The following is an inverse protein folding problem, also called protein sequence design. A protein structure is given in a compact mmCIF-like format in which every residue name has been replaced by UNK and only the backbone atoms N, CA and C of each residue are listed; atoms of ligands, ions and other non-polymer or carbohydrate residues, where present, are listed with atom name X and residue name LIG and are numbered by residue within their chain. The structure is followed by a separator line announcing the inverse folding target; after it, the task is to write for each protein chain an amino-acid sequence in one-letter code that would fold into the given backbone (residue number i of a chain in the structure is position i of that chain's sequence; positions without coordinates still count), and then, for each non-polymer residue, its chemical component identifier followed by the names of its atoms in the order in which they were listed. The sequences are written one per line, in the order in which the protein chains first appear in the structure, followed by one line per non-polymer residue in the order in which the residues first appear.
data_IF_857908148833
#
_entry.id   IF_857908148833
#
_cell.length_a   1.000
_cell.length_b   1.000
_cell.length_c   1.000
_cell.angle_alpha   90.00
_cell.angle_beta   90.00
_cell.angle_gamma   90.00
#
_symmetry.space_group_name_H-M   'P 1'
#
loop_
_entity.id
_entity.type
_entity.pdbx_description
1 polymer ?
#
# COMPACT_ATOMS: atom_id res chain seq x y z
N UNK A 1 -11.99 -9.84 31.82
CA UNK A 1 -11.13 -8.80 30.69
C UNK A 1 -12.10 -7.96 31.26
N UNK A 2 -11.38 -6.38 31.53
CA UNK A 2 -12.19 -5.25 31.31
C UNK A 2 -12.02 -3.79 30.16
N UNK A 3 -12.90 -3.60 29.17
CA UNK A 3 -13.10 -2.48 28.55
C UNK A 3 -12.63 -1.06 29.06
N UNK A 4 -12.03 -0.59 28.33
CA UNK A 4 -11.14 0.54 28.61
C UNK A 4 -11.18 1.65 27.36
N UNK A 5 -12.44 2.60 27.62
CA UNK A 5 -12.77 3.55 26.81
C UNK A 5 -12.15 5.18 26.94
N UNK A 6 -12.06 6.36 26.50
CA UNK A 6 -11.33 7.17 26.87
C UNK A 6 -12.57 7.88 26.55
N UNK A 7 -13.78 7.88 25.54
CA UNK A 7 -14.92 8.84 25.84
C UNK A 7 -15.48 7.85 25.38
N UNK A 8 -17.30 7.88 25.56
CA UNK A 8 -17.90 9.32 26.22
C UNK A 8 -17.72 8.42 27.21
N UNK A 9 -16.99 9.29 28.62
CA UNK A 9 -17.24 8.82 30.03
C UNK A 9 -18.27 8.33 30.35
N UNK A 10 -19.31 8.62 30.06
CA UNK A 10 -21.10 7.60 30.37
C UNK A 10 -21.06 6.48 30.13
N UNK A 11 -20.29 6.19 28.20
CA UNK A 11 -20.48 4.90 28.02
C UNK A 11 -19.22 3.77 28.32
N UNK A 12 -18.07 4.73 28.91
CA UNK A 12 -17.03 3.94 29.42
C UNK A 12 -17.38 3.28 31.16
N UNK A 13 -18.13 3.81 31.67
CA UNK A 13 -19.03 3.22 33.15
C UNK A 13 -20.08 1.94 32.97
N UNK A 14 -20.43 2.15 31.72
CA UNK A 14 -21.31 0.57 31.69
C UNK A 14 -20.39 -0.58 31.77
N UNK A 15 -21.10 -1.41 32.32
CA UNK A 15 -20.87 -2.56 32.95
C UNK A 15 -20.88 -3.69 31.34
N UNK A 16 -19.19 -3.14 30.83
CA UNK A 16 -18.93 -4.00 29.51
C UNK A 16 -18.68 -5.20 29.78
N UNK A 17 -19.54 -6.15 29.29
CA UNK A 17 -18.67 -7.86 29.24
C UNK A 17 -18.27 -8.17 27.87
N UNK A 18 -16.53 -8.41 27.85
CA UNK A 18 -16.18 -8.68 26.71
C UNK A 18 -16.69 -10.11 26.18
N UNK A 19 -17.01 -10.71 24.66
CA UNK A 19 -17.54 -11.73 24.40
C UNK A 19 -16.81 -12.48 23.60
N UNK A 20 -15.84 -11.76 22.81
CA UNK A 20 -14.59 -12.19 22.14
C UNK A 20 -13.95 -11.16 21.43
N UNK A 21 -12.52 -11.92 21.36
CA UNK A 21 -11.66 -11.04 21.02
C UNK A 21 -10.39 -11.94 19.74
N UNK A 22 -10.10 -11.34 18.83
CA UNK A 22 -9.43 -12.00 17.67
C UNK A 22 -8.57 -11.35 17.15
N UNK A 23 -7.15 -12.00 16.69
CA UNK A 23 -5.82 -11.98 16.67
C UNK A 23 -5.41 -12.49 15.45
N UNK A 24 -5.15 -11.87 14.20
CA UNK A 24 -4.07 -12.48 13.34
C UNK A 24 -2.48 -12.23 13.33
N UNK A 25 -1.65 -13.08 13.16
CA UNK A 25 -0.25 -12.83 12.81
C UNK A 25 0.07 -11.86 11.94
N UNK A 26 -0.51 -11.18 10.62
CA UNK A 26 -0.46 -9.98 10.08
C UNK A 26 -1.54 -9.03 11.15
N UNK A 27 -0.78 -7.66 11.90
CA UNK A 27 -1.03 -6.72 11.95
C UNK A 27 -2.04 -7.04 13.22
N UNK A 28 -1.71 -8.16 14.31
CA UNK A 28 -2.07 -8.30 15.68
C UNK A 28 -3.34 -8.46 15.89
N UNK A 29 -4.26 -7.59 16.43
CA UNK A 29 -5.64 -7.05 17.16
C UNK A 29 -5.98 -6.79 16.07
N UNK A 30 -7.17 -7.97 15.71
CA UNK A 30 -8.18 -7.98 14.35
C UNK A 30 -9.83 -7.34 14.68
N UNK A 31 -9.86 -8.04 15.75
CA UNK A 31 -11.77 -7.88 16.16
C UNK A 31 -12.01 -7.96 17.24
N UNK A 32 -12.66 -7.23 18.02
CA UNK A 32 -13.44 -7.70 19.53
C UNK A 32 -15.23 -7.24 19.23
N UNK A 33 -15.63 -8.20 20.37
CA UNK A 33 -17.32 -7.60 20.83
C UNK A 33 -17.62 -7.63 22.26
N UNK A 34 -18.00 -6.48 22.40
CA UNK A 34 -18.31 -5.75 24.02
C UNK A 34 -20.16 -6.19 23.66
N UNK A 35 -20.37 -6.79 24.98
CA UNK A 35 -21.71 -6.14 25.38
C UNK A 35 -21.89 -5.29 26.66
N UNK A 36 -22.96 -4.43 27.00
CA UNK A 36 -23.44 -3.69 28.08
C UNK A 36 -24.83 -3.88 28.12
N UNK A 37 -25.22 -3.78 29.51
CA UNK A 37 -26.95 -3.55 29.48
C UNK A 37 -27.14 -1.53 29.78
N UNK A 38 -27.99 -1.13 28.93
CA UNK A 38 -28.00 -0.04 29.03
C UNK A 38 -29.34 0.57 30.07
N UNK A 39 -29.01 1.00 31.29
CA UNK A 39 -29.80 1.90 32.33
C UNK A 39 -30.95 2.43 31.38
N UNK A 40 -32.20 2.05 32.17
CA UNK A 40 -33.27 3.04 32.17
C UNK A 40 -33.26 4.52 31.98
N UNK A 41 -32.38 4.88 33.02
CA UNK A 41 -32.45 6.92 32.61
C UNK A 41 -31.28 6.87 31.54
N UNK A 42 -30.33 5.98 30.99
CA UNK A 42 -29.61 6.02 29.58
C UNK A 42 -30.52 5.69 28.35
N UNK A 43 -31.80 5.34 28.39
CA UNK A 43 -32.12 4.94 27.37
C UNK A 43 -32.29 6.05 26.11
N UNK A 44 -33.05 7.41 26.65
CA UNK A 44 -33.41 8.05 26.07
C UNK A 44 -31.79 8.63 24.82
N UNK A 45 -30.74 8.65 25.50
CA UNK A 45 -29.38 8.71 24.88
C UNK A 45 -28.87 7.72 23.75
N UNK A 46 -29.47 6.73 23.83
CA UNK A 46 -29.10 5.57 23.63
C UNK A 46 -28.48 5.96 22.27
N UNK A 47 -29.37 6.49 21.06
CA UNK A 47 -28.24 6.94 19.54
C UNK A 47 -27.37 7.85 19.79
N UNK A 48 -27.51 9.02 20.87
CA UNK A 48 -26.73 9.44 20.79
C UNK A 48 -25.27 9.22 21.22
N UNK A 49 -25.21 8.71 22.56
CA UNK A 49 -24.30 7.66 23.44
C UNK A 49 -23.56 6.74 21.85
N UNK A 50 -24.72 5.95 20.48
CA UNK A 50 -24.13 5.63 19.52
C UNK A 50 -22.97 5.98 18.68
N UNK A 51 -23.45 7.39 18.67
CA UNK A 51 -22.75 8.19 17.51
C UNK A 51 -21.21 8.50 18.01
N UNK A 52 -21.70 8.88 19.75
CA UNK A 52 -20.58 9.69 20.38
C UNK A 52 -18.96 8.52 20.44
N UNK A 53 -19.77 6.91 20.65
CA UNK A 53 -18.64 5.96 20.71
C UNK A 53 -17.98 5.72 19.47
N UNK A 54 -18.74 5.75 18.01
CA UNK A 54 -17.80 4.96 17.39
C UNK A 54 -16.64 6.16 16.66
N UNK A 55 -15.96 5.15 16.01
CA UNK A 55 -14.46 5.93 15.59
C UNK A 55 -13.42 6.12 17.42
N UNK A 56 -14.00 5.64 18.80
CA UNK A 56 -13.43 6.13 19.82
C UNK A 56 -12.52 5.04 20.04
N UNK A 57 -11.27 5.49 20.83
CA UNK A 57 -10.33 4.14 20.60
C UNK A 57 -10.86 3.39 21.82
N UNK A 58 -10.62 2.02 22.05
CA UNK A 58 -10.81 1.02 22.91
C UNK A 58 -9.43 0.69 22.92
N UNK A 59 -9.21 -0.29 24.68
CA UNK A 59 -8.48 -1.30 24.97
C UNK A 59 -8.97 -1.97 26.11
N UNK A 60 -8.43 -3.49 25.34
CA UNK A 60 -9.16 -4.59 26.28
C UNK A 60 -8.17 -5.07 27.44
N UNK A 61 -8.57 -4.98 28.66
CA UNK A 61 -6.96 -5.49 29.58
C UNK A 61 -7.56 -6.78 30.54
N UNK A 62 -6.66 -7.33 30.84
CA UNK A 62 -6.49 -8.90 31.47
C UNK A 62 -7.25 -7.97 32.90
N UNK A 63 -7.19 -9.04 34.09
CA UNK A 63 -7.37 -9.26 35.35
C UNK A 63 -6.01 -8.30 35.97
N UNK A 64 -4.93 -8.20 35.77
CA UNK A 64 -3.68 -7.74 36.32
C UNK A 64 -3.67 -5.87 35.56
N UNK A 65 -4.30 -5.96 34.66
CA UNK A 65 -3.86 -4.49 33.71
C UNK A 65 -3.47 -4.41 32.95
N UNK A 66 -2.87 -5.69 32.11
CA UNK A 66 -2.09 -5.68 30.75
C UNK A 66 -3.18 -5.29 29.66
N UNK A 67 -2.15 -5.11 28.41
CA UNK A 67 -3.56 -4.62 27.69
C UNK A 67 -3.39 -6.17 27.24
N UNK A 68 -4.55 -6.48 26.49
CA UNK A 68 -4.58 -7.84 25.37
C UNK A 68 -5.28 -7.52 24.24
N UNK A 69 -6.02 -6.54 23.90
CA UNK A 69 -6.46 -6.39 22.49
C UNK A 69 -6.53 -4.55 22.76
N UNK A 70 -6.31 -3.95 21.23
CA UNK A 70 -6.71 -2.67 21.40
C UNK A 70 -6.79 -2.00 19.79
N UNK A 71 -7.73 -1.15 19.58
CA UNK A 71 -8.09 -0.61 18.81
C UNK A 71 -9.35 0.65 18.39
N UNK A 72 -9.96 0.40 17.58
CA UNK A 72 -11.25 1.09 17.48
C UNK A 72 -12.91 0.81 17.58
N UNK A 73 -13.71 1.76 18.03
CA UNK A 73 -15.03 0.84 17.91
C UNK A 73 -15.53 1.19 16.70
N UNK A 74 -15.99 -0.02 15.63
CA UNK A 74 -16.10 0.17 14.40
C UNK A 74 -17.57 0.17 14.15
N UNK A 75 -18.71 -0.27 14.64
CA UNK A 75 -19.77 0.01 14.95
C UNK A 75 -20.28 -0.54 16.26
N UNK A 76 -21.30 0.41 16.12
CA UNK A 76 -22.49 0.40 17.78
C UNK A 76 -23.50 -0.17 17.51
N UNK A 77 -24.39 -1.18 17.98
CA UNK A 77 -25.62 -1.50 17.91
C UNK A 77 -25.97 -1.32 19.15
N UNK A 78 -27.76 -0.70 19.32
CA UNK A 78 -28.48 -0.11 20.45
C UNK A 78 -29.55 -1.30 19.95
N UNK A 79 -30.09 -2.69 20.64
CA UNK A 79 -30.76 -3.92 20.90
C UNK A 79 -31.97 -2.64 21.76
N UNK A 80 -33.35 -3.05 21.82
CA UNK A 80 -33.92 -2.07 22.37
C UNK A 80 -36.02 -2.31 21.77
N UNK A 81 -36.41 -2.88 22.66
CA UNK A 81 -37.65 -3.02 22.42
C UNK A 81 -38.12 -4.23 21.35
N UNK A 82 -36.87 -4.94 20.89
CA UNK A 82 -37.21 -5.48 19.66
C UNK A 82 -36.32 -5.20 18.37
N UNK A 83 -35.96 -3.50 18.46
CA UNK A 83 -35.59 -2.94 18.06
C UNK A 83 -34.13 -3.40 17.12
N UNK A 84 -33.30 -3.49 16.97
CA UNK A 84 -31.96 -3.38 16.79
C UNK A 84 -31.57 -2.50 15.70
N UNK A 85 -30.51 -1.27 15.92
CA UNK A 85 -30.30 -0.23 15.01
C UNK A 85 -28.47 -0.49 15.41
N UNK A 86 -28.24 -0.14 13.85
CA UNK A 86 -27.20 -0.45 14.24
C UNK A 86 -26.62 0.82 13.44
N UNK A 87 -25.36 1.83 13.65
CA UNK A 87 -24.47 2.68 13.24
C UNK A 87 -23.21 1.99 13.22
N UNK A 88 -22.50 2.09 11.64
CA UNK A 88 -21.20 1.42 11.55
C UNK A 88 -20.38 2.41 10.89
N UNK A 89 -18.88 2.24 10.73
CA UNK A 89 -18.16 3.28 9.53
C UNK A 89 -18.11 2.07 8.71
N UNK A 90 -18.84 1.20 8.48
CA UNK A 90 -18.54 0.66 7.02
C UNK A 90 -19.21 1.03 5.84
N UNK A 91 -17.94 1.12 4.72
CA UNK A 91 -18.17 1.51 3.56
C UNK A 91 -18.55 3.05 3.63
N UNK A 92 -17.95 3.54 4.50
CA UNK A 92 -17.62 5.25 4.67
C UNK A 92 -16.25 5.73 4.08
N UNK A 93 -16.67 6.30 2.86
CA UNK A 93 -15.52 6.94 1.81
C UNK A 93 -16.36 8.72 1.91
N UNK A 94 -15.35 9.16 2.85
CA UNK A 94 -15.30 10.63 2.47
C UNK A 94 -14.14 11.60 1.68
N UNK A 95 -13.45 10.57 1.29
CA UNK A 95 -12.35 11.65 -0.07
C UNK A 95 -12.74 10.27 -1.32
N UNK A 96 -13.23 10.31 -2.57
CA UNK A 96 -13.38 9.74 -3.18
C UNK A 96 -12.79 10.38 -4.73
N UNK A 97 -12.11 9.09 -5.79
CA UNK A 97 -11.59 9.95 -6.87
C UNK A 97 -11.94 8.54 -7.53
N UNK A 98 -12.26 8.84 -9.25
CA UNK A 98 -12.84 7.48 -10.23
C UNK A 98 -11.96 7.19 -10.85
N UNK A 99 -11.52 6.27 -11.65
CA UNK A 99 -10.83 5.70 -12.26
C UNK A 99 -11.81 5.40 -13.82
N UNK A 100 -11.09 5.85 -15.26
CA UNK A 100 -12.13 6.02 -16.12
C UNK A 100 -11.44 5.53 -17.33
N UNK A 101 -11.66 4.64 -18.16
CA UNK A 101 -11.05 4.59 -19.41
C UNK A 101 -10.48 5.29 -20.79
N UNK A 102 -9.19 5.15 -21.09
CA UNK A 102 -9.03 6.34 -21.96
C UNK A 102 -8.98 5.26 -23.85
N UNK A 103 -9.24 6.21 -24.35
CA UNK A 103 -8.97 5.74 -26.11
C UNK A 103 -7.91 4.67 -25.88
N UNK A 104 -7.16 4.85 -25.66
CA UNK A 104 -5.73 4.17 -25.73
C UNK A 104 -5.17 2.95 -25.21
N UNK A 105 -6.75 2.42 -24.40
CA UNK A 105 -6.50 1.59 -23.55
C UNK A 105 -5.64 1.51 -22.28
N UNK A 106 -5.76 3.38 -21.69
CA UNK A 106 -5.07 3.47 -20.43
C UNK A 106 -6.30 3.36 -19.10
N UNK A 107 -5.65 4.26 -18.05
CA UNK A 107 -6.76 5.00 -17.25
C UNK A 107 -6.17 5.91 -16.85
N UNK A 108 -7.30 6.98 -16.33
CA UNK A 108 -7.08 8.08 -16.13
C UNK A 108 -7.78 7.95 -14.81
N UNK A 109 -7.13 8.99 -13.72
CA UNK A 109 -8.38 9.42 -12.78
C UNK A 109 -8.53 10.86 -12.47
N UNK A 110 -9.64 10.84 -12.48
CA UNK A 110 -10.39 12.08 -12.06
C UNK A 110 -9.64 12.73 -10.44
N UNK A 111 -9.40 14.46 -10.40
CA UNK A 111 -9.54 14.88 -9.20
C UNK A 111 -10.19 14.05 -8.10
N UNK A 112 -9.45 14.54 -7.06
CA UNK A 112 -10.04 13.98 -5.32
C UNK A 112 -10.96 14.63 -5.18
N UNK A 113 -12.31 14.04 -4.60
CA UNK A 113 -13.42 15.09 -4.22
C UNK A 113 -13.31 14.71 -2.99
N UNK A 114 -13.57 15.79 -1.50
CA UNK A 114 -13.68 15.22 -0.54
C UNK A 114 -15.07 16.77 0.48
N UNK A 115 -15.26 15.76 1.58
CA UNK A 115 -16.26 16.09 2.86
C UNK A 115 -15.23 16.42 4.03
N UNK A 116 -15.24 17.45 3.82
CA UNK A 116 -13.87 18.10 5.28
C UNK A 116 -14.85 17.90 6.12
N UNK A 117 -16.00 18.19 6.71
CA UNK A 117 -16.71 17.91 8.06
C UNK A 117 -16.09 16.51 8.43
N UNK A 118 -16.57 15.83 7.34
CA UNK A 118 -15.87 14.18 7.72
C UNK A 118 -15.03 13.78 8.27
N UNK A 119 -14.07 14.21 7.14
CA UNK A 119 -13.06 14.25 7.19
C UNK A 119 -12.29 14.48 8.50
N UNK A 120 -12.47 15.74 9.30
CA UNK A 120 -12.20 16.42 10.35
C UNK A 120 -12.78 15.12 11.54
N UNK A 121 -14.09 14.84 11.28
CA UNK A 121 -14.82 14.06 12.70
C UNK A 121 -14.19 12.34 12.17
N UNK A 122 -14.14 11.71 11.24
CA UNK A 122 -14.17 10.03 11.00
C UNK A 122 -12.45 10.16 10.84
N UNK A 123 -11.26 10.39 10.44
CA UNK A 123 -10.59 10.62 9.65
C UNK A 123 -10.69 10.19 7.92
N UNK A 124 -9.48 10.47 7.09
CA UNK A 124 -9.21 10.31 6.10
C UNK A 124 -9.62 8.64 5.64
N UNK A 125 -10.71 8.71 4.95
CA UNK A 125 -11.08 7.30 4.29
C UNK A 125 -11.38 7.57 2.52
N UNK A 126 -10.49 6.63 2.17
CA UNK A 126 -10.45 6.65 0.00
C UNK A 126 -11.17 5.91 -0.25
N UNK A 127 -11.50 6.21 -1.30
CA UNK A 127 -12.20 5.23 -2.16
C UNK A 127 -11.96 5.62 -3.46
N UNK A 128 -11.10 4.34 -4.23
CA UNK A 128 -10.70 4.35 -5.99
C UNK A 128 -11.76 3.65 -6.51
N UNK A 129 -13.14 4.71 -6.96
CA UNK A 129 -14.21 3.94 -7.94
C UNK A 129 -13.63 3.58 -8.92
N UNK A 130 -13.62 2.58 -9.66
CA UNK A 130 -13.49 1.99 -11.03
C UNK A 130 -15.05 2.85 -11.52
N UNK A 131 -14.97 3.10 -12.75
CA UNK A 131 -15.98 3.77 -13.48
C UNK A 131 -15.91 3.17 -14.83
N UNK A 132 -16.68 2.91 -15.27
CA UNK A 132 -17.04 2.06 -16.85
C UNK A 132 -17.37 3.44 -17.68
N UNK A 133 -17.57 4.10 -17.53
CA UNK A 133 -17.98 5.67 -18.13
C UNK A 133 -17.01 6.03 -19.00
N UNK A 134 -17.40 6.08 -20.56
CA UNK A 134 -16.29 6.65 -20.92
C UNK A 134 -16.02 8.34 -20.67
N UNK A 135 -14.69 9.10 -20.44
CA UNK A 135 -14.73 10.35 -20.29
C UNK A 135 -14.18 10.59 -18.87
N UNK A 136 -14.16 12.10 -18.90
CA UNK A 136 -13.92 12.33 -17.38
C UNK A 136 -14.85 12.59 -16.77
N UNK A 137 -15.87 13.76 -17.43
CA UNK A 137 -17.18 13.97 -16.86
C UNK A 137 -17.88 13.11 -16.37
N UNK A 138 -18.46 11.94 -16.99
CA UNK A 138 -19.08 10.76 -16.24
C UNK A 138 -18.60 10.39 -15.48
N UNK A 139 -16.93 10.08 -14.91
CA UNK A 139 -16.48 9.62 -14.09
C UNK A 139 -16.74 10.82 -12.89
N UNK A 140 -16.41 11.97 -13.00
CA UNK A 140 -16.54 12.97 -11.85
C UNK A 140 -18.02 12.81 -11.15
N UNK A 141 -19.42 12.94 -12.44
CA UNK A 141 -20.48 12.73 -11.39
C UNK A 141 -20.52 11.45 -10.56
N UNK A 142 -19.87 10.45 -11.43
CA UNK A 142 -20.27 9.25 -10.57
C UNK A 142 -19.64 9.14 -9.07
N UNK A 143 -17.95 9.91 -9.08
CA UNK A 143 -17.41 10.15 -7.71
C UNK A 143 -18.55 10.90 -6.49
N UNK A 144 -18.81 12.06 -7.35
CA UNK A 144 -19.66 12.86 -6.51
C UNK A 144 -20.60 12.31 -5.70
N UNK A 145 -21.53 11.49 -6.71
CA UNK A 145 -22.59 10.94 -6.20
C UNK A 145 -22.42 9.70 -5.19
N UNK A 146 -21.15 9.23 -5.50
CA UNK A 146 -20.17 7.68 -4.34
C UNK A 146 -20.32 9.04 -3.07
N UNK A 147 -19.38 10.18 -3.44
CA UNK A 147 -19.01 10.72 -2.00
C UNK A 147 -19.86 11.30 -1.17
N UNK A 148 -21.22 11.72 -1.94
CA UNK A 148 -22.65 12.67 -1.33
C UNK A 148 -23.50 11.40 -0.57
N UNK A 149 -23.13 9.66 -1.20
CA UNK A 149 -23.96 8.63 -0.52
C UNK A 149 -23.13 8.13 0.97
N UNK A 150 -21.44 7.96 1.01
CA UNK A 150 -20.76 7.53 1.30
C UNK A 150 -19.93 8.33 2.46
N UNK A 151 -20.04 9.55 2.45
CA UNK A 151 -19.06 10.91 3.39
C UNK A 151 -19.73 10.30 5.31
N UNK A 152 -20.73 9.89 5.16
CA UNK A 152 -20.99 9.64 6.72
C UNK A 152 -21.25 8.19 6.90
N UNK A 153 -21.08 7.87 8.11
CA UNK A 153 -21.75 6.73 8.55
C UNK A 153 -23.15 6.41 8.16
N UNK A 154 -23.54 5.17 8.19
CA UNK A 154 -25.48 5.22 8.56
C UNK A 154 -25.52 4.42 9.21
N UNK A 155 -27.01 4.29 9.79
CA UNK A 155 -27.64 3.88 10.42
C UNK A 155 -28.41 3.07 9.61
N UNK A 156 -28.74 1.65 10.28
CA UNK A 156 -29.23 0.55 9.98
C UNK A 156 -29.77 -0.07 10.78
N UNK A 157 -31.43 -0.54 10.77
CA UNK A 157 -31.93 -1.26 11.26
C UNK A 157 -32.65 -2.16 11.01
N UNK A 158 -33.16 -3.16 12.07
CA UNK A 158 -33.79 -4.51 11.81
C UNK A 158 -34.62 -4.71 12.94
N UNK A 159 -36.01 -5.14 12.67
CA UNK A 159 -37.09 -5.67 13.80
C UNK A 159 -37.09 -7.20 13.85
N UNK A 160 -36.96 -7.60 15.67
CA UNK A 160 -37.71 -8.72 15.67
C UNK A 160 -38.81 -9.32 15.56
N UNK A 161 -38.97 -10.18 15.34
CA UNK A 161 -40.35 -10.78 15.03
C UNK A 161 -41.21 -10.99 16.72
N UNK A 162 -40.20 -10.71 17.75
CA UNK A 162 -40.82 -11.21 19.11
C UNK A 162 -40.70 -9.62 19.98
N UNK A 163 -41.75 -8.81 20.18
CA UNK A 163 -41.40 -7.96 21.43
C UNK A 163 -40.98 -9.15 22.85
N UNK A 164 -39.61 -8.78 22.83
CA UNK A 164 -39.08 -8.91 24.69
C UNK A 164 -39.23 -8.03 25.75
N UNK A 165 -39.73 -8.18 26.51
CA UNK A 165 -39.29 -6.88 27.45
C UNK A 165 -37.75 -7.20 28.08
N UNK A 166 -37.10 -7.27 26.79
CA UNK A 166 -35.46 -7.25 27.39
C UNK A 166 -35.15 -5.78 27.10
N UNK A 167 -34.31 -6.15 28.46
CA UNK A 167 -33.31 -4.66 28.95
C UNK A 167 -32.86 -4.19 27.92
N UNK A 168 -32.47 -2.69 27.58
CA UNK A 168 -31.64 -2.05 26.16
C UNK A 168 -30.30 -2.73 26.55
N UNK A 169 -29.67 -3.12 25.70
CA UNK A 169 -28.12 -3.61 25.25
C UNK A 169 -27.61 -2.90 24.38
N UNK A 170 -26.53 -1.90 24.45
CA UNK A 170 -25.14 -1.71 23.53
C UNK A 170 -24.28 -2.70 23.35
N UNK A 171 -24.25 -2.43 22.21
CA UNK A 171 -23.22 -4.01 21.59
C UNK A 171 -22.42 -3.07 20.46
N UNK A 172 -20.89 -2.94 21.11
CA UNK A 172 -19.36 -2.91 20.21
C UNK A 172 -19.37 -3.66 19.08
N UNK A 173 -19.16 -3.51 18.06
CA UNK A 173 -17.98 -3.98 17.40
C UNK A 173 -16.40 -3.41 16.93
N UNK A 174 -15.68 -3.44 17.95
CA UNK A 174 -13.96 -3.16 17.74
C UNK A 174 -13.36 -3.49 16.47
N UNK A 175 -12.28 -3.01 16.44
CA UNK A 175 -11.60 -3.58 14.95
C UNK A 175 -9.95 -2.78 15.50
N UNK A 176 -9.04 -3.48 14.85
CA UNK A 176 -7.70 -3.54 15.42
C UNK A 176 -7.04 -2.01 14.36
N UNK A 177 -6.27 -1.21 14.42
CA UNK A 177 -5.76 -0.73 13.97
C UNK A 177 -5.00 -0.85 12.05
N UNK A 178 -4.83 -2.01 12.47
CA UNK A 178 -3.89 -2.92 11.26
C UNK A 178 -5.23 -2.46 9.37
N UNK A 179 -6.93 -2.58 9.96
CA UNK A 179 -7.59 -2.12 9.43
C UNK A 179 -7.84 -0.76 8.80
N UNK A 180 -6.78 0.51 9.74
CA UNK A 180 -6.95 1.71 8.87
C UNK A 180 -5.61 1.84 7.89
N UNK A 181 -4.94 0.49 7.81
CA UNK A 181 -3.84 0.83 6.98
C UNK A 181 -4.80 0.37 4.93
N UNK A 182 -6.18 0.31 4.95
CA UNK A 182 -6.96 -0.15 3.75
C UNK A 182 -7.38 1.58 3.54
N UNK A 183 -7.75 2.36 4.50
CA UNK A 183 -8.53 3.64 4.43
C UNK A 183 -7.86 4.68 3.39
N UNK A 184 -6.47 4.40 3.21
CA UNK A 184 -5.42 5.72 2.40
C UNK A 184 -4.92 4.55 1.22
N UNK A 185 -4.74 5.35 0.07
CA UNK A 185 -4.19 5.09 -1.14
C UNK A 185 -2.75 5.58 -0.82
N UNK A 186 -1.52 4.66 -0.84
CA UNK A 186 -0.45 5.19 -0.78
C UNK A 186 0.38 5.24 -2.44
N UNK A 187 0.21 6.93 -1.89
CA UNK A 187 1.49 7.63 -3.04
C UNK A 187 1.93 8.88 -2.90
N UNK A 188 3.19 8.18 -2.40
CA UNK A 188 3.96 9.12 -2.16
C UNK A 188 4.68 10.18 -3.13
N UNK A 189 5.27 11.23 -2.71
CA UNK A 189 5.30 12.25 -3.48
C UNK A 189 6.81 11.70 -4.15
N UNK A 190 7.11 12.31 -5.54
CA UNK A 190 8.64 12.20 -6.25
C UNK A 190 9.34 10.76 -6.60
N UNK A 191 10.29 10.65 -6.88
CA UNK A 191 11.16 9.27 -6.94
C UNK A 191 10.52 8.90 -8.30
N UNK A 192 9.86 9.56 -9.61
CA UNK A 192 9.64 9.03 -10.82
C UNK A 192 10.52 10.14 -11.80
N UNK A 193 11.06 10.20 -12.98
CA UNK A 193 10.64 10.89 -14.41
C UNK A 193 10.61 10.62 -15.26
N UNK A 194 9.60 11.21 -15.62
CA UNK A 194 8.68 10.39 -17.26
C UNK A 194 8.78 11.14 -18.24
N UNK A 195 9.16 10.93 -19.74
CA UNK A 195 8.37 11.72 -20.94
C UNK A 195 7.95 10.35 -21.18
N UNK A 196 6.51 10.16 -21.55
CA UNK A 196 5.89 9.23 -21.87
C UNK A 196 4.42 9.32 -22.98
N UNK A 197 4.92 10.08 -24.42
CA UNK A 197 4.51 10.20 -25.23
C UNK A 197 3.84 9.09 -26.06
N UNK A 198 2.36 9.34 -26.20
CA UNK A 198 1.35 7.97 -27.15
C UNK A 198 1.99 7.57 -28.33
N UNK A 199 2.94 8.58 -28.92
CA UNK A 199 3.19 8.25 -30.34
C UNK A 199 4.88 8.33 -30.44
N UNK A 200 5.20 8.08 -31.70
CA UNK A 200 6.75 8.65 -32.25
C UNK A 200 6.96 8.11 -33.41
N UNK A 201 8.42 8.42 -34.12
CA UNK A 201 9.20 7.97 -34.83
C UNK A 201 10.19 6.92 -34.41
N UNK A 202 10.31 6.30 -34.85
CA UNK A 202 11.39 4.74 -35.14
C UNK A 202 12.54 5.18 -35.23
N UNK A 203 13.52 5.20 -33.94
CA UNK A 203 14.90 5.61 -34.20
C UNK A 203 15.50 4.31 -34.14
N UNK A 204 16.26 3.79 -35.23
CA UNK A 204 17.01 2.82 -35.50
C UNK A 204 18.22 3.09 -34.45
N UNK A 205 18.85 1.79 -33.80
CA UNK A 205 19.96 2.30 -32.98
C UNK A 205 20.86 0.96 -33.41
N UNK A 206 22.39 1.10 -33.95
CA UNK A 206 23.04 0.11 -34.59
C UNK A 206 22.76 -0.64 -35.80
N UNK A 207 22.30 0.29 -36.81
CA UNK A 207 22.12 -0.21 -38.34
C UNK A 207 23.06 0.59 -38.73
N UNK A 208 23.92 1.70 -38.72
CA UNK A 208 24.54 2.07 -39.58
C UNK A 208 25.39 2.88 -38.77
N UNK A 209 26.94 3.79 -38.87
CA UNK A 209 27.78 4.08 -37.85
C UNK A 209 27.09 5.20 -37.60
N UNK A 210 26.42 6.25 -38.00
CA UNK A 210 25.40 7.65 -37.72
C UNK A 210 24.71 7.24 -36.16
N UNK A 211 24.68 6.12 -35.45
CA UNK A 211 23.66 5.73 -34.73
C UNK A 211 24.06 4.55 -33.89
N UNK A 212 25.62 4.10 -33.83
CA UNK A 212 26.06 3.28 -33.00
C UNK A 212 25.57 3.23 -31.09
N UNK A 213 25.10 4.45 -31.21
CA UNK A 213 24.57 4.74 -29.62
C UNK A 213 23.66 5.97 -29.38
N UNK A 214 22.85 5.48 -28.81
CA UNK A 214 21.77 6.94 -28.68
C UNK A 214 21.36 7.12 -27.11
N UNK A 215 21.70 8.50 -26.67
CA UNK A 215 20.88 8.49 -25.83
C UNK A 215 19.84 9.68 -24.92
N UNK A 216 19.28 9.94 -24.04
CA UNK A 216 18.63 10.91 -23.61
C UNK A 216 19.04 11.25 -22.10
N UNK A 217 19.10 12.75 -22.02
CA UNK A 217 19.66 13.25 -21.40
C UNK A 217 18.21 13.42 -20.40
N UNK A 218 18.35 13.42 -19.13
CA UNK A 218 17.20 13.82 -17.81
C UNK A 218 18.16 14.56 -17.16
N UNK A 219 17.24 15.42 -15.93
CA UNK A 219 17.45 16.03 -14.83
C UNK A 219 16.04 15.69 -13.85
N UNK A 220 16.97 14.88 -12.11
CA UNK A 220 16.15 15.22 -11.26
C UNK A 220 15.43 16.67 -10.41
N UNK A 221 14.03 16.64 -10.59
CA UNK A 221 13.50 18.05 -10.29
C UNK A 221 13.33 17.96 -9.01
N UNK A 222 14.67 18.93 -8.00
CA UNK A 222 14.15 19.45 -6.75
C UNK A 222 14.57 17.75 -5.65
N UNK A 223 14.51 16.84 -5.69
CA UNK A 223 15.39 15.56 -5.06
C UNK A 223 16.16 14.82 -5.28
N UNK A 224 17.16 14.33 -4.56
CA UNK A 224 18.33 13.50 -4.43
C UNK A 224 17.78 11.95 -4.32
N UNK A 225 17.75 11.14 -4.86
CA UNK A 225 17.17 9.58 -5.02
C UNK A 225 18.11 8.77 -5.67
N UNK A 226 18.46 7.29 -5.30
CA UNK A 226 18.64 6.39 -6.01
C UNK A 226 17.98 5.74 -7.08
N UNK A 227 18.59 5.69 -8.76
CA UNK A 227 17.93 5.43 -9.48
C UNK A 227 17.81 3.48 -9.67
N UNK A 228 16.89 2.83 -9.66
CA UNK A 228 16.20 1.56 -9.22
C UNK A 228 15.91 1.14 -11.13
N UNK A 229 15.40 1.93 -11.40
CA UNK A 229 14.54 1.14 -12.95
C UNK A 229 14.51 2.10 -13.84
N UNK A 230 14.59 1.90 -15.02
CA UNK A 230 15.06 2.18 -16.26
C UNK A 230 14.12 2.04 -16.88
N UNK A 231 13.52 2.34 -18.27
CA UNK A 231 12.36 2.25 -18.83
C UNK A 231 11.96 3.10 -20.26
N UNK A 232 12.66 2.25 -21.17
CA UNK A 232 12.18 3.11 -22.66
C UNK A 232 11.20 2.26 -23.69
N UNK A 233 10.76 2.74 -24.39
CA UNK A 233 9.87 2.17 -25.51
C UNK A 233 10.75 1.60 -26.82
N UNK A 234 11.16 0.64 -26.78
CA UNK A 234 11.78 -0.11 -27.69
C UNK A 234 11.44 -1.32 -28.00
N UNK A 235 11.99 -1.58 -29.63
CA UNK A 235 11.67 -2.48 -30.51
C UNK A 235 12.55 -3.26 -31.15
N UNK A 236 12.39 -4.18 -31.73
CA UNK A 236 13.19 -4.84 -32.69
C UNK A 236 12.89 -5.35 -34.12
N UNK A 237 13.48 -4.76 -35.17
CA UNK A 237 13.86 -5.39 -36.48
C UNK A 237 14.82 -6.47 -36.94
N UNK A 238 13.98 -7.32 -37.61
CA UNK A 238 14.77 -8.56 -37.81
C UNK A 238 14.56 -9.34 -36.40
N UNK A 239 16.03 -10.20 -36.38
CA UNK A 239 16.54 -10.84 -35.14
C UNK A 239 18.10 -10.71 -34.80
N UNK A 240 17.78 -9.82 -34.05
CA UNK A 240 19.48 -9.54 -33.83
C UNK A 240 19.66 -10.59 -32.91
N UNK A 241 21.20 -10.95 -32.90
CA UNK A 241 21.70 -12.13 -32.24
C UNK A 241 22.58 -11.64 -31.03
N UNK A 242 22.78 -10.04 -30.53
CA UNK A 242 23.35 -9.48 -29.39
C UNK A 242 22.38 -9.14 -28.57
N UNK A 243 23.12 -8.41 -27.27
CA UNK A 243 21.89 -8.02 -26.16
C UNK A 243 22.07 -6.80 -26.49
N UNK A 244 21.03 -5.72 -25.97
CA UNK A 244 20.94 -4.51 -25.93
C UNK A 244 21.50 -3.89 -24.39
N UNK A 245 22.42 -2.99 -24.55
CA UNK A 245 22.96 -2.68 -23.51
C UNK A 245 22.49 -1.03 -22.86
N UNK A 246 21.73 -0.58 -21.97
CA UNK A 246 21.69 0.72 -21.54
C UNK A 246 22.71 0.78 -19.88
N UNK A 247 23.04 2.00 -20.33
CA UNK A 247 24.28 2.64 -19.11
C UNK A 247 23.53 3.88 -18.53
N UNK A 248 23.53 4.17 -17.29
CA UNK A 248 23.21 5.79 -16.88
C UNK A 248 24.41 6.27 -16.67
N UNK A 249 24.54 7.74 -17.15
CA UNK A 249 26.16 8.07 -17.35
C UNK A 249 25.91 9.28 -16.81
N UNK A 250 26.83 9.60 -15.97
CA UNK A 250 26.98 11.30 -15.86
C UNK A 250 27.18 12.00 -16.83
N UNK A 251 26.42 13.52 -17.27
CA UNK A 251 27.17 14.61 -17.92
C UNK A 251 28.00 14.85 -17.73
N UNK A 252 28.48 15.32 -18.92
CA UNK A 252 30.03 15.48 -19.30
C UNK A 252 29.92 16.78 -20.42
N UNK A 253 29.37 18.02 -20.11
CA UNK A 253 29.10 19.17 -21.05
C UNK A 253 28.49 18.77 -21.91
N UNK A 254 27.07 18.22 -21.56
CA UNK A 254 26.04 18.04 -22.23
C UNK A 254 25.97 17.15 -23.08
N UNK A 255 26.66 15.86 -22.70
CA UNK A 255 27.08 14.73 -23.66
C UNK A 255 26.92 13.55 -22.52
N UNK A 256 26.85 12.60 -22.89
CA UNK A 256 26.87 11.41 -22.01
C UNK A 256 28.56 11.05 -21.38
N UNK A 257 28.70 10.88 -20.45
CA UNK A 257 30.13 10.95 -19.60
C UNK A 257 30.32 9.86 -19.26
N UNK A 258 31.12 9.82 -18.24
CA UNK A 258 31.07 7.91 -17.18
C UNK A 258 29.85 7.27 -16.55
N UNK A 259 29.96 6.41 -17.28
CA UNK A 259 29.04 5.16 -16.79
C UNK A 259 28.87 5.38 -15.20
N UNK A 260 28.15 5.22 -14.50
CA UNK A 260 27.66 5.33 -13.58
C UNK A 260 26.46 3.67 -13.12
N UNK A 261 26.18 3.25 -13.89
CA UNK A 261 25.22 2.04 -13.91
C UNK A 261 24.89 1.54 -15.54
N UNK A 262 25.37 0.02 -15.76
CA UNK A 262 24.37 -0.30 -16.76
C UNK A 262 23.80 -1.57 -16.85
N UNK A 263 22.73 -2.17 -17.84
CA UNK A 263 22.17 -3.13 -17.47
C UNK A 263 21.75 -3.56 -18.78
N UNK A 264 22.06 -4.93 -19.02
CA UNK A 264 21.65 -5.88 -19.94
C UNK A 264 19.89 -6.43 -20.55
N UNK A 265 19.59 -6.67 -21.79
CA UNK A 265 19.02 -6.89 -21.91
C UNK A 265 18.73 -8.00 -23.24
N UNK A 266 18.71 -9.78 -23.42
CA UNK A 266 18.95 -10.41 -24.34
C UNK A 266 18.05 -9.88 -25.47
N UNK A 267 18.09 -9.98 -26.36
CA UNK A 267 17.36 -10.11 -28.16
C UNK A 267 16.03 -10.77 -27.75
N UNK A 268 16.24 -11.92 -27.54
CA UNK A 268 14.82 -12.54 -26.90
C UNK A 268 13.75 -11.79 -26.24
N UNK A 269 14.37 -11.48 -24.98
CA UNK A 269 13.72 -10.66 -24.17
C UNK A 269 13.26 -9.18 -25.09
N UNK A 270 13.47 -8.47 -26.10
CA UNK A 270 13.22 -7.36 -26.66
C UNK A 270 11.96 -8.04 -27.41
N UNK A 271 10.64 -7.00 -27.35
CA UNK A 271 9.72 -7.46 -28.21
C UNK A 271 9.84 -6.68 -29.66
N UNK A 272 9.21 -7.25 -30.89
CA UNK A 272 9.06 -6.96 -32.30
C UNK A 272 8.42 -5.35 -32.12
N UNK A 273 7.31 -5.33 -31.88
CA UNK A 273 6.84 -3.71 -31.83
C UNK A 273 6.91 -3.59 -30.48
N UNK A 274 7.06 -2.02 -30.41
CA UNK A 274 8.39 -0.69 -29.77
C UNK A 274 7.07 -1.06 -28.19
N UNK A 275 7.49 -1.09 -27.34
CA UNK A 275 6.63 -1.02 -26.25
C UNK A 275 7.95 -1.14 -25.11
N UNK A 276 7.39 -0.66 -23.75
CA UNK A 276 7.84 -0.39 -22.11
C UNK A 276 8.89 -1.72 -22.03
N UNK A 277 10.33 -1.47 -21.99
CA UNK A 277 11.38 -2.57 -21.77
C UNK A 277 12.11 -1.98 -20.46
N UNK A 278 11.87 -3.02 -19.71
CA UNK A 278 12.41 -2.09 -18.15
C UNK A 278 13.96 -2.66 -18.15
N UNK A 279 14.73 -2.25 -17.73
CA UNK A 279 16.25 -2.24 -17.26
C UNK A 279 16.34 -2.26 -15.14
N UNK A 280 16.61 -3.18 -15.08
CA UNK A 280 16.84 -2.87 -13.27
C UNK A 280 18.63 -2.31 -13.03
N UNK A 281 18.43 -1.28 -12.19
CA UNK A 281 19.72 -0.53 -11.83
C UNK A 281 20.15 -0.86 -10.49
N UNK A 282 21.29 -0.95 -10.56
CA UNK A 282 21.52 -1.11 -8.74
C UNK A 282 21.08 -0.39 -7.37
N UNK A 283 20.73 0.77 -8.21
CA UNK A 283 20.17 2.29 -6.78
C UNK A 283 21.46 2.74 -7.02
N UNK A 284 22.05 3.41 -8.12
CA UNK A 284 23.03 4.51 -8.13
C UNK A 284 22.09 5.94 -8.02
N UNK A 285 22.79 7.18 -6.35
CA UNK A 285 22.34 7.83 -6.10
C UNK A 285 22.46 8.60 -7.13
N UNK A 286 21.67 9.66 -7.19
CA UNK A 286 21.84 10.52 -8.41
C UNK A 286 21.33 12.07 -7.50
N UNK A 287 22.00 13.10 -7.59
CA UNK A 287 21.69 14.31 -7.59
C UNK A 287 21.11 15.04 -7.79
N UNK A 288 19.82 15.71 -7.04
CA UNK A 288 18.87 16.88 -7.25
C UNK A 288 19.97 17.91 -8.57
N UNK A 289 18.79 18.19 -9.72
CA UNK A 289 19.15 19.33 -10.50
C UNK A 289 20.31 18.97 -11.55
N UNK A 290 20.61 17.64 -11.19
CA UNK A 290 21.81 17.32 -12.06
C UNK A 290 21.89 17.07 -13.50
N UNK A 291 22.34 16.82 -14.95
CA UNK A 291 21.70 16.37 -15.67
C UNK A 291 22.48 14.58 -15.90
N UNK A 292 21.57 13.64 -16.08
CA UNK A 292 22.00 12.21 -16.41
C UNK A 292 21.77 12.26 -17.41
N UNK A 293 22.44 10.95 -18.23
CA UNK A 293 21.96 10.60 -19.27
C UNK A 293 21.46 8.60 -19.15
N UNK A 294 20.36 8.70 -19.83
CA UNK A 294 20.11 7.17 -21.01
C UNK A 294 20.97 6.63 -21.99
N UNK A 295 21.82 6.21 -21.85
CA UNK A 295 22.60 6.03 -23.26
C UNK A 295 22.94 4.39 -23.69
N UNK A 296 22.30 3.94 -24.56
CA UNK A 296 21.76 2.40 -25.29
C UNK A 296 22.73 2.11 -26.32
N UNK A 297 22.90 1.12 -26.30
CA UNK A 297 23.70 0.75 -27.62
C UNK A 297 23.72 -0.72 -27.78
N UNK A 298 24.43 -1.60 -28.67
CA UNK A 298 23.89 -2.66 -28.73
C UNK A 298 24.94 -3.56 -28.63
N UNK A 299 25.32 -4.37 -28.12
CA UNK A 299 26.60 -5.25 -27.70
C UNK A 299 27.03 -6.07 -28.75
N UNK A 300 26.78 -6.24 -30.10
CA UNK A 300 27.02 -6.73 -31.38
C UNK A 300 27.91 -5.41 -32.46
N UNK A 301 28.35 -5.86 -33.48
CA UNK A 301 28.66 -5.47 -34.67
C UNK A 301 26.97 -4.61 -35.23
N UNK A 302 27.41 -3.59 -36.20
CA UNK A 302 26.25 -2.84 -36.95
C UNK A 302 25.93 -3.79 -37.53
N UNK A 303 24.05 -3.86 -37.43
CA UNK A 303 23.52 -4.17 -38.58
C UNK A 303 22.15 -4.23 -39.20
N UNK A 304 22.19 -3.77 -40.37
CA UNK A 304 21.12 -2.59 -41.17
C UNK A 304 20.03 -3.87 -41.08
N UNK A 305 19.69 -4.98 -41.34
CA UNK A 305 18.51 -6.00 -41.06
C UNK A 305 18.45 -6.24 -39.87
N UNK A 306 19.03 -6.65 -38.89
CA UNK A 306 18.93 -6.71 -37.54
C UNK A 306 19.15 -5.72 -36.67
N UNK A 307 18.15 -5.28 -36.19
CA UNK A 307 18.76 -3.87 -35.31
C UNK A 307 17.83 -3.54 -33.82
N UNK A 308 17.68 -2.58 -33.00
CA UNK A 308 16.63 -2.34 -32.15
C UNK A 308 16.02 -1.20 -32.80
N UNK A 309 15.35 -0.57 -32.11
CA UNK A 309 14.52 0.80 -32.55
C UNK A 309 14.18 1.21 -31.30
N UNK A 310 14.13 2.51 -30.84
CA UNK A 310 13.18 3.28 -30.27
C UNK A 310 12.13 4.23 -30.53
N UNK A 311 11.43 4.20 -29.55
CA UNK A 311 10.19 5.41 -29.95
C UNK A 311 10.71 6.94 -29.72
N UNK A 312 11.03 7.31 -30.49
CA UNK A 312 11.19 9.13 -30.01
C UNK A 312 9.91 10.05 -30.86
N UNK A 313 9.42 11.23 -29.60
CA UNK A 313 8.68 12.06 -29.71
C UNK A 313 9.57 13.17 -30.64
N UNK A 314 9.11 13.75 -31.85
CA UNK A 314 9.42 14.33 -32.80
C UNK A 314 9.07 16.15 -32.28
N UNK A 315 8.03 15.86 -31.83
CA UNK A 315 7.06 17.14 -31.00
C UNK A 315 7.88 18.34 -29.52
N UNK A 316 9.24 17.07 -29.64
CA UNK A 316 10.02 17.60 -28.45
C UNK A 316 9.31 18.02 -27.02
N UNK A 317 8.30 16.95 -26.31
CA UNK A 317 7.98 17.68 -25.15
C UNK A 317 8.53 17.33 -24.30
N UNK A 318 9.19 17.31 -24.06
CA UNK A 318 10.63 16.73 -22.66
C UNK A 318 11.71 18.33 -22.57
N UNK A 319 11.16 19.42 -21.85
CA UNK A 319 12.44 20.25 -21.62
C UNK A 319 13.09 19.99 -20.66
N UNK A 320 13.32 19.25 -20.14
CA UNK A 320 14.65 18.78 -19.14
C UNK A 320 15.41 17.90 -19.38
N UNK A 321 15.65 17.55 -21.26
CA UNK A 321 16.64 17.22 -21.66
C UNK A 321 16.32 17.09 -23.35
N UNK A 322 17.67 16.25 -23.90
CA UNK A 322 18.38 16.24 -25.09
C UNK A 322 18.40 14.69 -25.82
N UNK A 323 17.83 14.32 -27.22
CA UNK A 323 17.99 12.74 -27.59
C UNK A 323 19.29 13.13 -28.70
N UNK A 324 20.75 12.81 -28.05
CA UNK A 324 21.90 12.63 -28.67
C UNK A 324 21.98 11.01 -29.76
N UNK A 325 22.72 10.58 -30.52
CA UNK A 325 23.50 10.12 -31.77
C UNK A 325 24.91 9.84 -31.83
N UNK A 326 25.47 8.99 -31.47
CA UNK A 326 27.08 8.81 -31.36
C UNK A 326 27.34 8.05 -32.97
N UNK A 327 28.43 8.76 -33.70
CA UNK A 327 28.00 8.46 -34.93
C UNK A 327 29.70 7.70 -35.18
N UNK A 328 30.18 7.18 -33.74
CA UNK A 328 31.25 6.44 -34.10
C UNK A 328 32.47 7.37 -33.15
N UNK A 329 32.59 8.69 -33.35
CA UNK A 329 33.87 9.39 -33.33
C UNK A 329 33.04 10.48 -32.15
N UNK A 330 31.72 11.17 -32.48
CA UNK A 330 31.11 12.39 -31.58
C UNK A 330 29.95 12.25 -31.34
N UNK A 331 29.34 12.95 -30.30
CA UNK A 331 27.47 13.01 -30.04
C UNK A 331 27.48 14.10 -30.65
N UNK A 332 26.23 13.82 -31.31
CA UNK A 332 25.16 15.38 -31.84
C UNK A 332 23.97 14.92 -31.52
N UNK A 333 23.35 15.74 -31.94
CA UNK A 333 22.28 16.06 -31.70
C UNK A 333 21.32 15.19 -32.89
N UNK A 334 20.75 14.80 -32.05
CA UNK A 334 19.35 13.89 -33.62
C UNK A 334 18.83 14.70 -34.19
N UNK A 335 18.78 14.72 -35.58
CA UNK A 335 17.95 15.43 -36.37
C UNK A 335 16.91 14.56 -37.33
N UNK A 336 15.96 15.04 -37.86
CA UNK A 336 14.97 16.03 -36.66
C UNK A 336 14.91 16.01 -34.98
N UNK A 337 15.12 17.16 -34.16
CA UNK A 337 15.11 16.57 -32.50
C UNK A 337 14.30 16.21 -32.34
N UNK A 338 14.14 15.40 -31.37
CA UNK A 338 13.36 14.72 -30.53
C UNK A 338 13.56 14.57 -29.51
N UNK A 339 12.46 13.73 -28.57
CA UNK A 339 12.84 13.53 -27.16
C UNK A 339 12.37 11.80 -27.53
N UNK A 340 12.86 10.69 -26.74
CA UNK A 340 12.92 9.88 -26.36
C UNK A 340 11.56 9.34 -24.89
N UNK A 341 11.10 8.08 -25.62
CA UNK A 341 9.95 7.84 -24.46
C UNK A 341 11.02 7.06 -23.48
N UNK A 342 10.46 7.66 -22.03
CA UNK A 342 11.73 6.99 -21.14
C UNK A 342 10.79 7.31 -19.64
N UNK A 343 11.06 6.58 -19.26
CA UNK A 343 10.89 6.49 -17.46
C UNK A 343 11.72 6.25 -16.47
N UNK A 344 12.24 6.73 -15.43
CA UNK A 344 13.62 6.34 -14.49
C UNK A 344 12.54 6.59 -13.18
N UNK A 345 12.54 5.38 -12.36
CA UNK A 345 12.10 5.35 -11.03
C UNK A 345 12.96 5.28 -10.25
N UNK A 346 12.82 5.64 -8.82
CA UNK A 346 13.80 5.63 -8.15
C UNK A 346 13.48 4.61 -6.90
N UNK A 347 14.41 3.89 -6.41
CA UNK A 347 14.44 3.01 -5.09
C UNK A 347 14.28 3.59 -3.52
N UNK A 348 14.12 2.89 -2.85
CA UNK A 348 14.16 3.25 -1.51
C UNK A 348 14.00 2.26 -0.75
N UNK A 349 15.86 2.28 0.47
CA UNK A 349 15.34 1.23 1.62
C UNK A 349 14.09 0.88 2.24
N UNK A 350 13.65 -0.25 2.31
CA UNK A 350 12.40 -0.62 3.15
C UNK A 350 11.82 -0.48 4.30
N UNK A 351 12.90 0.01 5.00
CA UNK A 351 12.61 0.66 6.19
C UNK A 351 11.96 2.88 5.90
N UNK A 352 12.72 3.50 5.47
CA UNK A 352 12.73 4.84 4.56
C UNK A 352 10.75 4.28 3.89
N UNK A 353 10.82 3.54 3.21
CA UNK A 353 9.53 3.55 2.70
C UNK A 353 8.20 2.75 4.05
N UNK A 354 8.87 2.26 4.86
CA UNK A 354 7.52 1.83 5.70
C UNK A 354 7.22 2.95 6.54
N UNK A 355 8.33 3.93 6.79
CA UNK A 355 8.04 4.90 7.86
C UNK A 355 7.14 6.00 6.53
N UNK A 356 7.42 6.16 5.78
CA UNK A 356 6.55 7.06 4.51
C UNK A 356 4.71 6.37 5.02
N UNK A 357 5.56 5.22 4.04
CA UNK A 357 3.31 4.59 4.07
C UNK A 357 2.85 4.80 5.45
N UNK A 358 3.46 4.71 6.68
CA UNK A 358 2.75 4.62 7.98
C UNK A 358 2.23 5.98 8.46
N UNK A 359 3.54 7.06 8.06
CA UNK A 359 3.11 8.16 8.32
C UNK A 359 2.06 9.36 7.87
N UNK A 360 1.79 8.94 6.01
CA UNK A 360 1.26 8.85 5.33
C UNK A 360 -0.51 8.87 6.34
N UNK A 361 -0.27 7.55 7.21
CA UNK A 361 -1.52 8.01 7.49
C UNK A 361 -1.64 7.75 9.18
N UNK A 362 -2.68 8.81 9.64
CA UNK A 362 -2.47 9.64 10.61
C UNK A 362 -2.76 8.96 11.93
N UNK A 363 -3.47 7.68 11.36
CA UNK A 363 -3.48 6.72 12.68
C UNK A 363 -2.83 6.24 13.41
N UNK A 364 -1.39 6.02 12.91
CA UNK A 364 0.01 5.31 13.39
C UNK A 364 0.78 6.61 14.20
N UNK A 365 1.35 6.16 15.24
CA UNK A 365 2.15 6.85 15.95
C UNK A 365 4.07 6.99 15.20
N UNK A 366 4.35 5.89 14.67
CA UNK A 366 5.59 5.29 15.10
C UNK A 366 5.58 4.07 13.86
N UNK A 367 6.49 3.90 12.71
CA UNK A 367 7.28 2.63 12.30
C UNK A 367 8.50 1.98 12.98
N UNK A 368 9.00 0.90 12.94
CA UNK A 368 9.80 0.23 13.61
C UNK A 368 9.93 -1.03 12.72
N UNK A 369 11.76 -1.12 12.20
CA UNK A 369 12.31 -2.08 11.53
C UNK A 369 13.14 -3.24 12.82
N UNK A 370 12.73 -4.57 13.07
CA UNK A 370 13.45 -4.94 14.20
C UNK A 370 13.95 -6.15 13.97
N UNK A 371 14.31 -6.17 12.72
CA UNK A 371 15.15 -6.61 11.57
C UNK A 371 16.03 -6.34 10.90
N UNK A 372 17.05 -6.89 10.43
CA UNK A 372 18.21 -6.10 9.50
C UNK A 372 17.50 -7.01 7.80
N UNK A 373 17.23 -5.97 7.23
CA UNK A 373 16.87 -7.06 5.46
C UNK A 373 17.61 -5.98 4.57
N UNK A 374 17.63 -6.38 3.41
CA UNK A 374 17.73 -5.30 2.70
C UNK A 374 16.73 -5.41 1.46
N UNK A 375 15.67 -5.34 2.29
CA UNK A 375 14.50 -5.31 1.16
C UNK A 375 14.38 -3.88 0.76
N UNK A 376 14.03 -3.53 -0.45
CA UNK A 376 13.87 -2.64 -1.31
C UNK A 376 12.43 -1.93 -1.70
N UNK A 377 12.17 -0.80 -2.06
CA UNK A 377 10.74 -0.72 -2.66
C UNK A 377 11.29 0.68 -3.67
N UNK A 378 10.52 0.54 -4.84
CA UNK A 378 10.44 1.96 -5.71
C UNK A 378 9.53 2.85 -4.52
N UNK A 379 10.45 4.59 -5.18
CA UNK A 379 9.99 5.24 -4.24
C UNK A 379 8.72 6.07 -4.66
N UNK A 380 8.20 5.76 -6.00
CA UNK A 380 6.98 6.09 -6.53
C UNK A 380 5.88 5.09 -6.55
N UNK A 381 4.51 5.60 -6.29
CA UNK A 381 3.31 4.91 -6.16
C UNK A 381 2.33 5.49 -7.18
N UNK A 382 1.57 4.56 -8.12
CA UNK A 382 0.23 5.27 -9.24
C UNK A 382 -0.93 5.58 -7.90
N UNK A 383 -0.61 5.50 -6.57
CA UNK A 383 -1.46 5.81 -5.59
C UNK A 383 -3.49 5.00 -6.57
N UNK A 384 -3.37 3.57 -6.68
CA UNK A 384 -4.17 2.25 -6.89
C UNK A 384 -3.80 1.75 -5.80
N UNK A 385 -3.25 1.68 -4.97
CA UNK A 385 -2.95 0.25 -4.00
C UNK A 385 -3.40 1.50 -2.76
N UNK A 386 -4.05 0.32 -1.66
CA UNK A 386 -3.54 0.57 -0.52
C UNK A 386 -2.54 0.55 0.40
N UNK A 387 -2.29 1.85 1.76
CA UNK A 387 -1.28 1.60 2.30
C UNK A 387 -1.43 -0.24 2.94
N UNK A 388 -2.27 -0.63 3.31
CA UNK A 388 -2.21 -2.52 3.35
C UNK A 388 -2.04 -3.50 2.31
N UNK A 389 -2.33 -3.32 1.09
CA UNK A 389 -1.83 -4.23 -0.19
C UNK A 389 -0.94 -4.01 -0.59
N UNK A 390 -0.11 -2.52 -0.36
CA UNK A 390 1.74 -2.44 -0.32
C UNK A 390 2.32 -3.16 0.69
N UNK A 391 2.02 -2.84 1.56
CA UNK A 391 2.63 -2.99 2.78
C UNK A 391 2.54 -4.57 2.88
N UNK A 392 1.51 -5.46 2.62
CA UNK A 392 1.69 -6.84 2.71
C UNK A 392 2.33 -7.33 1.50
N UNK A 393 1.92 -7.05 0.29
CA UNK A 393 3.03 -7.43 -0.30
C UNK A 393 4.53 -7.20 -0.42
N UNK A 394 5.28 -6.38 0.24
CA UNK A 394 6.36 -6.20 0.48
C UNK A 394 7.06 -7.47 1.46
N UNK A 395 6.34 -7.15 2.65
CA UNK A 395 6.79 -7.85 3.72
C UNK A 395 6.39 -9.40 2.95
N UNK A 396 5.40 -10.07 2.29
CA UNK A 396 5.54 -11.24 1.84
C UNK A 396 6.85 -11.04 0.68
N UNK A 397 7.20 -10.69 -0.12
CA UNK A 397 8.30 -10.58 -0.46
C UNK A 397 9.68 -10.85 0.76
N UNK A 398 9.69 -10.10 1.50
CA UNK A 398 11.00 -10.11 2.82
C UNK A 398 10.81 -11.71 3.61
N UNK A 399 9.64 -11.86 3.41
CA UNK A 399 9.18 -13.51 4.62
C UNK A 399 8.79 -12.59 6.19
N UNK A 400 8.44 -11.69 5.73
CA UNK A 400 8.43 -10.66 6.86
C UNK A 400 7.23 -10.79 7.66
N UNK A 401 6.63 -10.07 9.09
CA UNK A 401 5.54 -9.83 9.44
C UNK A 401 5.72 -8.61 10.46
N UNK A 402 4.13 -8.17 10.37
CA UNK A 402 4.23 -6.88 11.00
C UNK A 402 2.88 -7.19 12.24
N UNK A 403 3.21 -6.18 13.16
CA UNK A 403 1.97 -6.01 13.99
C UNK A 403 1.80 -4.85 14.45
N UNK A 404 0.72 -4.02 14.78
CA UNK A 404 0.64 -3.01 15.55
C UNK A 404 0.53 -2.73 17.11
N UNK A 405 1.23 -2.38 17.35
CA UNK A 405 1.56 -2.24 18.95
C UNK A 405 0.31 -1.55 19.98
N UNK A 406 0.18 -1.58 21.28
CA UNK A 406 -0.49 -1.01 21.93
C UNK A 406 -0.85 0.35 21.73
N UNK A 407 0.71 1.03 21.58
CA UNK A 407 0.60 2.74 21.57
C UNK A 407 0.84 3.12 19.93
N UNK A 408 0.29 2.06 19.42
CA UNK A 408 -0.15 2.65 17.39
C UNK A 408 1.13 2.62 16.96
N UNK A 409 2.14 2.29 17.01
CA UNK A 409 3.23 1.95 16.62
C UNK A 409 3.03 0.56 15.81
N UNK A 410 3.89 0.63 14.16
CA UNK A 410 3.82 -0.89 13.30
C UNK A 410 5.55 -0.93 13.61
N UNK A 411 5.09 -2.26 14.47
CA UNK A 411 6.78 -2.86 14.19
C UNK A 411 6.59 -4.05 13.44
N UNK A 412 7.86 -4.45 12.80
CA UNK A 412 8.20 -5.23 11.30
C UNK A 412 9.30 -5.89 12.07
N UNK A 413 9.35 -7.57 11.68
CA UNK A 413 10.07 -8.77 12.27
C UNK A 413 10.30 -9.48 11.32
N UNK A 414 11.22 -10.26 11.81
CA UNK A 414 11.53 -11.49 10.74
C UNK A 414 10.47 -12.56 10.95
N UNK A 415 9.89 -13.37 10.02
CA UNK A 415 9.03 -14.12 10.46
C UNK A 415 9.46 -15.76 11.34
N UNK A 416 9.40 -16.14 12.46
CA UNK A 416 10.28 -16.62 13.22
C UNK A 416 10.02 -18.13 12.63
N UNK A 417 11.72 -19.23 12.57
CA UNK A 417 11.95 -20.04 12.50
C UNK A 417 10.60 -21.33 12.95
N UNK A 418 10.53 -22.44 12.30
CA UNK A 418 9.61 -23.67 12.98
C UNK A 418 9.19 -24.11 14.11
N UNK A 419 11.08 -24.36 14.38
CA UNK A 419 11.20 -24.46 15.51
C UNK A 419 11.70 -24.00 17.11
N UNK A 420 11.42 -22.39 16.73
CA UNK A 420 10.89 -21.56 17.45
C UNK A 420 9.71 -21.62 18.13
N UNK A 421 9.34 -22.54 19.11
CA UNK A 421 7.76 -23.01 19.76
C UNK A 421 7.82 -22.23 20.75
N UNK A 422 6.74 -21.29 20.79
CA UNK A 422 6.32 -20.23 22.00
C UNK A 422 4.98 -21.38 22.93
N UNK A 423 3.96 -22.22 22.54
CA UNK A 423 3.25 -22.37 23.15
C UNK A 423 3.20 -23.78 22.83
N UNK A 424 2.04 -24.60 23.45
CA UNK A 424 1.09 -26.24 23.33
C UNK A 424 0.13 -26.17 23.13
N UNK A 425 -0.71 -26.58 21.89
CA UNK A 425 -1.83 -26.77 21.99
C UNK A 425 -2.42 -28.17 22.44
N UNK A 426 -3.09 -28.51 23.36
CA UNK A 426 -4.18 -29.35 24.12
C UNK A 426 -5.57 -29.22 23.91
N UNK A 427 -5.93 -30.21 22.82
CA UNK A 427 -7.38 -29.84 22.53
C UNK A 427 -7.26 -28.50 21.98
N UNK A 428 -8.38 -27.91 22.54
CA UNK A 428 -8.87 -26.14 22.21
C UNK A 428 -7.74 -25.88 22.83
N UNK A 429 -7.14 -26.01 23.80
CA UNK A 429 -6.62 -24.68 24.83
C UNK A 429 -5.14 -24.26 24.58
N UNK A 430 -4.87 -23.53 24.46
CA UNK A 430 -3.33 -23.25 24.32
C UNK A 430 -2.53 -22.69 25.23
N UNK A 431 -1.65 -23.62 25.76
CA UNK A 431 -0.99 -23.91 27.02
C UNK A 431 0.90 -23.28 26.98
N UNK A 432 1.21 -22.45 28.27
CA UNK A 432 2.85 -22.11 28.19
C UNK A 432 3.48 -23.59 28.56
N UNK A 433 4.80 -23.42 28.44
CA UNK A 433 6.05 -24.22 28.87
C UNK A 433 5.66 -24.88 30.11
N UNK A 434 5.02 -24.54 30.89
CA UNK A 434 4.82 -24.52 32.43
C UNK A 434 3.30 -25.40 32.68
N UNK A 435 2.83 -25.63 31.23
CA UNK A 435 1.27 -26.35 31.66
C UNK A 435 0.32 -25.36 31.82
N UNK A 436 0.42 -23.98 32.46
CA UNK A 436 -0.80 -23.12 32.45
C UNK A 436 -1.23 -22.54 30.90
N UNK A 437 -2.45 -22.09 31.32
CA UNK A 437 -3.06 -21.34 30.33
C UNK A 437 -2.38 -20.30 29.59
N UNK A 438 -2.63 -19.91 28.16
CA UNK A 438 -2.26 -18.88 27.87
C UNK A 438 -2.66 -18.01 28.09
N UNK A 439 -1.53 -17.01 28.54
CA UNK A 439 -2.26 -15.51 28.98
C UNK A 439 -2.80 -14.50 27.73
N UNK A 440 -3.97 -14.07 27.61
CA UNK A 440 -4.71 -13.61 26.59
C UNK A 440 -3.65 -12.27 26.54
N UNK A 441 -3.15 -11.19 27.34
CA UNK A 441 -2.06 -10.20 27.48
C UNK A 441 -0.45 -10.68 26.88
N UNK A 442 -0.23 -11.63 26.65
CA UNK A 442 0.96 -12.12 25.62
C UNK A 442 0.42 -12.93 24.03
N UNK A 443 0.73 -11.81 23.06
CA UNK A 443 0.79 -11.96 21.72
C UNK A 443 1.43 -13.72 21.66
N UNK A 444 -0.09 -14.39 20.70
CA UNK A 444 0.67 -15.47 20.34
C UNK A 444 0.22 -15.89 19.02
N UNK A 445 -0.40 -14.63 17.95
CA UNK A 445 -0.94 -14.79 16.55
C UNK A 445 0.90 -14.29 16.03
N UNK A 446 1.12 -15.10 14.77
CA UNK A 446 2.18 -14.97 14.22
C UNK A 446 3.26 -15.76 15.06
N UNK A 447 3.35 -16.84 15.87
CA UNK A 447 4.49 -17.62 16.63
C UNK A 447 3.43 -19.12 16.08
N UNK A 448 4.85 -20.09 16.50
CA UNK A 448 4.97 -21.53 16.41
C UNK A 448 4.46 -21.89 17.70
N UNK A 449 3.39 -23.04 17.32
CA UNK A 449 2.65 -23.74 18.43
C UNK A 449 3.11 -25.06 18.33
N UNK A 450 3.16 -25.66 19.63
CA UNK A 450 3.66 -27.48 19.07
C UNK A 450 1.97 -27.77 19.04
N UNK A 451 1.37 -29.00 18.21
CA UNK A 451 0.61 -30.20 18.68
C UNK A 451 0.86 -31.14 18.38
N UNK A 452 1.35 -31.89 19.28
CA UNK A 452 1.42 -32.88 19.35
C UNK A 452 3.22 -32.80 18.92
N UNK A 453 3.21 -33.45 17.80
CA UNK A 453 4.39 -33.62 17.41
C UNK A 453 4.79 -33.02 16.10
N UNK A 454 3.63 -31.99 15.20
CA UNK A 454 3.73 -31.07 14.43
C UNK A 454 3.63 -29.69 15.48
N UNK A 455 4.36 -28.54 14.30
CA UNK A 455 4.31 -27.48 14.49
C UNK A 455 3.41 -27.11 13.44
N UNK A 456 2.76 -25.91 14.60
CA UNK A 456 1.12 -24.86 13.82
C UNK A 456 1.55 -23.65 13.76
N UNK A 457 0.94 -23.08 12.81
CA UNK A 457 1.46 -21.52 13.12
C UNK A 457 0.18 -21.20 13.13
N UNK A 458 0.40 -20.25 14.26
CA UNK A 458 -0.91 -19.48 14.78
C UNK A 458 -1.29 -18.02 13.88
N UNK A 459 -1.95 -18.79 12.55
CA UNK A 459 -2.57 -17.48 11.69
C UNK A 459 -3.51 -16.56 12.28
N UNK A 460 -4.65 -17.35 13.18
CA UNK A 460 -5.95 -16.90 13.74
C UNK A 460 -6.13 -17.39 15.42
N UNK A 461 -5.70 -16.61 16.07
CA UNK A 461 -5.76 -16.28 17.50
C UNK A 461 -7.52 -15.85 18.08
N UNK A 462 -8.21 -16.59 19.06
CA UNK A 462 -9.41 -16.23 19.97
C UNK A 462 -9.44 -16.62 20.46
N UNK A 463 -9.82 -15.23 21.24
CA UNK A 463 -10.54 -15.42 23.16
C UNK A 463 -12.42 -15.64 23.21
N UNK A 464 -12.48 -16.66 23.48
CA UNK A 464 -13.54 -16.56 23.49
C UNK A 464 -14.03 -17.85 24.87
N UNK A 465 -15.22 -17.53 25.97
CA UNK A 465 -15.59 -18.16 26.59
C UNK A 465 -14.37 -18.57 27.67
N UNK A 466 -13.71 -17.51 28.19
CA UNK A 466 -12.45 -17.41 29.02
C UNK A 466 -10.96 -17.91 28.65
N UNK A 467 -11.28 -18.79 27.20
CA UNK A 467 -10.02 -19.72 26.74
C UNK A 467 -9.60 -18.66 25.28
N UNK A 468 -8.51 -19.24 25.28
CA UNK A 468 -7.82 -18.64 24.06
C UNK A 468 -7.56 -20.35 23.43
N UNK A 469 -8.13 -19.54 21.86
CA UNK A 469 -7.90 -21.04 21.08
C UNK A 469 -7.56 -20.43 19.42
N UNK A 470 -7.50 -21.30 18.42
CA UNK A 470 -6.69 -21.33 17.44
C UNK A 470 -7.60 -21.67 16.29
N UNK A 471 -7.92 -21.00 15.44
CA UNK A 471 -9.18 -20.84 14.33
C UNK A 471 -8.46 -21.10 13.41
N UNK A 472 -9.35 -21.89 12.45
CA UNK A 472 -8.83 -21.79 10.83
C UNK A 472 -8.64 -20.71 9.96
#
# INVERSE_FOLDING_TARGET
MQLILTSPLVAARLAWQVQRMEWRAMGGAQRAWMRAGLPAELRPLGAGLCSALLGQLCTIQDAAGAPCWWGYVHAVTLDEGGSKQRLALDRLANRVAALYPLPDGGWARTAWAEDSLSLAQWGRREHLLKCPAEGESGAAAARDALLARSAQPRWTASIGVQPRESEAVLAIEARGWWDCLDWTYFAPGGGRIEHAFSGGAGQPLGDQPANTRIAQSFRLAGESWPAGEAWLKIGKRGSPADALRLELCADSGGTPGAALAAAEIEAAAVPHASGWLRFELPGQLLAADTPYWLALRRTGALDAENHYSLLADEQQGYPGGECRLWNGQAWSARQPPADLNFRVDGLQPFGEWLTALVGGNGRFNSARLDCATSLAALRWRDGRRTCRMELEERLAVGGLIAEVEADRGVSVRQRPLEDEIEGYLQGEAILTRTGQAWPASRPLAGRWVRAGAAAVWAEHVVWEDEMLKMEE
#
